data_IF_221335534284
#
_entry.id   IF_221335534284
#
_cell.length_a   1.000
_cell.length_b   1.000
_cell.length_c   1.000
_cell.angle_alpha   90.00
_cell.angle_beta   90.00
_cell.angle_gamma   90.00
#
_symmetry.space_group_name_H-M   'P 1'
#
loop_
_entity.id
_entity.type
_entity.pdbx_description
1 polymer ?
#
# COMPACT_ATOMS: atom_id res chain seq x y z
N UNK A 1 -6.14 2.94 -11.68
CA UNK A 1 -5.31 3.00 -10.20
C UNK A 1 -5.28 1.87 -9.69
N UNK A 2 -4.27 1.42 -9.14
CA UNK A 2 -4.58 0.28 -8.38
C UNK A 2 -5.45 0.05 -7.15
N UNK A 3 -6.32 -0.92 -7.32
CA UNK A 3 -7.18 -0.65 -6.32
C UNK A 3 -6.93 -1.60 -4.96
N UNK A 4 -7.21 -0.76 -3.76
CA UNK A 4 -6.94 -0.36 -2.84
C UNK A 4 -7.61 -1.69 -2.14
N UNK A 5 -7.15 -2.93 -1.62
CA UNK A 5 -8.24 -3.79 -0.92
C UNK A 5 -7.75 -3.91 0.62
N UNK A 6 -6.87 -3.30 0.82
CA UNK A 6 -6.47 -3.67 2.88
C UNK A 6 -6.63 -2.46 3.68
N UNK A 7 -7.14 -1.98 4.33
CA UNK A 7 -6.19 -1.15 4.91
C UNK A 7 -5.82 -1.86 6.99
N UNK A 8 -4.43 -1.48 6.59
CA UNK A 8 -4.26 -1.86 8.00
C UNK A 8 -3.43 -0.73 8.81
N UNK A 9 -3.45 -1.43 10.56
CA UNK A 9 -2.71 -0.41 11.16
C UNK A 9 -1.85 -1.22 11.91
N UNK A 10 -0.53 -0.90 11.75
CA UNK A 10 0.82 -1.10 12.33
C UNK A 10 0.95 -0.08 13.51
N UNK A 11 1.62 -0.68 14.49
CA UNK A 11 2.21 -0.43 15.81
C UNK A 11 2.94 -1.44 16.31
N UNK A 12 3.88 -0.69 17.81
CA UNK A 12 4.58 -1.80 17.99
C UNK A 12 3.70 -2.68 19.29
N UNK A 13 3.78 -3.97 19.81
CA UNK A 13 3.50 -4.50 20.81
C UNK A 13 3.37 -3.62 22.21
N UNK A 14 3.85 -3.28 22.31
CA UNK A 14 4.15 -1.65 23.59
C UNK A 14 3.61 -0.72 23.62
N UNK A 15 1.84 -1.28 24.06
CA UNK A 15 0.93 0.08 23.98
C UNK A 15 1.39 1.00 24.64
N UNK A 16 2.73 0.70 25.82
CA UNK A 16 2.85 2.00 26.38
C UNK A 16 2.91 3.46 25.35
N UNK A 17 3.76 2.70 23.90
CA UNK A 17 3.62 4.34 23.07
C UNK A 17 2.74 4.34 21.62
N UNK A 18 2.79 5.64 21.68
CA UNK A 18 1.45 6.18 21.00
C UNK A 18 1.76 6.31 19.46
N UNK A 19 2.91 5.39 19.01
CA UNK A 19 3.40 5.70 17.89
C UNK A 19 2.44 4.65 16.74
N UNK A 20 2.04 5.12 15.55
CA UNK A 20 1.18 4.14 15.02
C UNK A 20 1.10 4.97 13.40
N UNK A 21 0.99 3.93 12.44
CA UNK A 21 1.14 3.55 11.01
C UNK A 21 -0.49 3.10 10.57
N UNK A 22 -0.93 3.55 9.48
CA UNK A 22 -2.19 3.53 8.51
C UNK A 22 -1.33 3.19 7.30
N UNK A 23 -1.83 2.25 6.23
CA UNK A 23 -1.67 1.77 5.25
C UNK A 23 -2.69 1.14 4.42
N UNK A 24 -2.56 1.43 3.23
CA UNK A 24 -3.61 0.97 2.49
C UNK A 24 -2.62 -0.13 1.31
N UNK A 25 -3.33 -1.23 0.98
CA UNK A 25 -3.02 -2.69 0.42
C UNK A 25 -3.71 -2.13 -0.82
N UNK A 26 -2.97 -3.14 -2.24
CA UNK A 26 -1.36 -3.35 -1.80
C UNK A 26 -1.01 -2.00 -1.87
N UNK A 27 0.41 -1.70 -1.53
CA UNK A 27 1.29 -1.52 -1.17
C UNK A 27 2.28 -0.79 -1.89
N UNK A 28 3.13 0.01 -2.46
CA UNK A 28 4.82 0.19 -3.22
C UNK A 28 5.78 -0.02 -2.25
N UNK A 29 6.70 -0.97 -2.51
CA UNK A 29 8.04 -0.86 -1.34
C UNK A 29 8.19 0.13 -0.54
N UNK A 30 7.95 1.39 -1.18
CA UNK A 30 8.58 2.63 -0.03
C UNK A 30 7.40 2.94 0.73
N UNK A 31 6.13 2.36 0.41
CA UNK A 31 4.65 3.00 1.00
C UNK A 31 4.96 2.44 2.09
N UNK A 32 5.30 0.89 2.04
CA UNK A 32 5.84 -0.56 3.22
C UNK A 32 6.72 -0.04 4.27
N UNK A 33 7.69 0.77 4.02
CA UNK A 33 9.16 0.67 4.65
C UNK A 33 8.51 2.31 5.15
N UNK A 34 7.65 3.36 4.87
CA UNK A 34 7.41 4.53 5.44
C UNK A 34 6.60 4.19 6.58
N UNK A 35 6.06 3.15 6.30
CA UNK A 35 5.05 2.68 7.61
C UNK A 35 5.63 2.29 8.54
N UNK A 36 6.88 1.36 8.58
CA UNK A 36 7.39 0.54 9.75
C UNK A 36 8.15 2.33 10.36
N UNK A 37 8.83 3.17 9.00
CA UNK A 37 9.38 4.24 9.69
C UNK A 37 8.22 5.04 11.03
N UNK A 38 7.05 5.23 10.40
CA UNK A 38 5.91 6.02 11.54
C UNK A 38 5.18 4.72 12.51
N UNK A 39 5.40 3.50 12.09
CA UNK A 39 5.52 2.94 13.13
C UNK A 39 6.61 2.48 14.59
N UNK A 40 8.05 3.35 14.08
CA UNK A 40 8.67 3.54 15.37
C UNK A 40 9.05 2.43 15.84
N UNK A 41 8.71 0.87 15.34
CA UNK A 41 9.15 -0.04 16.09
C UNK A 41 10.94 0.56 16.99
N UNK A 42 10.71 -0.31 18.20
CA UNK A 42 12.05 -0.37 18.99
C UNK A 42 12.88 -1.64 18.64
N UNK A 43 13.94 -1.11 18.47
CA UNK A 43 15.33 -2.29 18.31
C UNK A 43 14.70 -3.40 19.10
N UNK A 44 14.05 -4.78 19.04
CA UNK A 44 14.01 -5.95 19.49
C UNK A 44 12.63 -5.93 19.60
N UNK A 45 11.71 -5.47 19.68
CA UNK A 45 9.96 -5.10 19.70
C UNK A 45 9.63 -5.78 18.00
N UNK A 46 8.61 -6.58 18.31
CA UNK A 46 7.41 -7.21 17.21
C UNK A 46 6.56 -5.74 16.75
N UNK A 47 5.98 -5.95 15.49
CA UNK A 47 5.06 -5.31 14.90
C UNK A 47 3.57 -5.97 15.09
N UNK A 48 2.67 -5.40 15.64
CA UNK A 48 1.59 -5.98 15.69
C UNK A 48 0.68 -4.85 14.14
N UNK A 49 0.37 -5.80 13.76
CA UNK A 49 -0.05 -5.39 12.46
C UNK A 49 -2.14 -6.04 12.84
N UNK A 50 -3.24 -5.12 12.13
CA UNK A 50 -4.23 -5.25 12.58
C UNK A 50 -5.34 -4.72 10.90
N UNK A 51 -5.72 -5.60 10.23
CA UNK A 51 -6.63 -5.49 9.13
C UNK A 51 -8.07 -4.42 9.94
N UNK A 52 -8.08 -3.23 9.31
CA UNK A 52 -8.77 -2.11 9.54
C UNK A 52 -9.75 -2.79 8.81
N UNK A 53 -9.68 -2.55 7.53
CA UNK A 53 -10.66 -2.61 6.99
C UNK A 53 -10.48 -3.43 5.26
N UNK A 54 -11.46 -4.08 5.02
CA UNK A 54 -11.75 -4.75 3.44
C UNK A 54 -12.52 -4.38 2.85
N UNK A 55 -11.82 -3.39 1.74
CA UNK A 55 -12.52 -2.94 0.81
C UNK A 55 -13.10 -3.95 -0.32
N UNK A 56 -12.33 -5.24 -0.84
CA UNK A 56 -13.45 -6.16 -1.29
C UNK A 56 -13.15 -7.76 -0.51
N UNK A 57 -13.17 -8.37 -0.88
CA UNK A 57 -13.26 -10.20 -0.78
C UNK A 57 -13.36 -10.25 0.59
N UNK A 58 -15.01 -10.03 1.41
CA UNK A 58 -15.30 -9.67 2.23
C UNK A 58 -15.15 -11.92 2.77
N UNK A 59 -15.10 -12.71 2.25
CA UNK A 59 -14.51 -13.52 2.41
C UNK A 59 -13.50 -14.10 3.10
N UNK A 60 -12.60 -13.57 2.82
CA UNK A 60 -11.26 -13.08 3.98
C UNK A 60 -11.58 -12.95 5.44
N UNK A 61 -12.60 -12.14 5.44
CA UNK A 61 -12.45 -11.48 6.51
C UNK A 61 -12.52 -12.51 8.43
N UNK A 62 -12.67 -14.05 7.60
CA UNK A 62 -12.57 -15.38 8.49
C UNK A 62 -12.17 -16.01 8.65
N UNK A 63 -10.71 -15.51 7.62
CA UNK A 63 -9.76 -16.53 7.01
C UNK A 63 -8.40 -16.05 8.01
N UNK A 64 -7.99 -14.13 7.69
CA UNK A 64 -7.65 -13.57 8.29
C UNK A 64 -7.74 -12.92 9.50
N UNK A 65 -6.88 -14.08 10.88
CA UNK A 65 -6.90 -13.37 12.10
C UNK A 65 -5.19 -12.77 12.14
N UNK A 66 -5.50 -11.15 12.57
CA UNK A 66 -4.20 -10.50 12.05
C UNK A 66 -2.80 -10.79 13.24
N UNK A 67 -3.27 -11.81 14.33
CA UNK A 67 -1.96 -11.65 15.43
C UNK A 67 -0.83 -12.53 14.76
N UNK A 68 -0.73 -12.88 13.70
CA UNK A 68 0.60 -13.67 12.78
C UNK A 68 0.79 -13.45 11.57
N UNK A 69 0.29 -12.15 11.25
CA UNK A 69 0.39 -11.80 9.87
C UNK A 69 1.57 -11.16 9.54
N UNK A 70 2.29 -11.59 8.48
CA UNK A 70 3.52 -11.17 8.12
C UNK A 70 3.30 -9.63 7.18
N UNK A 71 3.45 -8.79 6.98
CA UNK A 71 3.08 -7.48 6.42
C UNK A 71 3.17 -7.56 4.93
N UNK A 72 4.93 -7.93 4.42
CA UNK A 72 5.54 -8.34 3.20
C UNK A 72 4.28 -9.29 2.56
N UNK A 73 3.89 -10.22 3.59
CA UNK A 73 3.28 -11.53 2.53
C UNK A 73 1.27 -11.35 2.75
N UNK A 74 1.09 -10.32 3.34
CA UNK A 74 0.39 -9.69 3.33
C UNK A 74 -0.26 -8.88 1.92
N UNK A 75 0.85 -7.72 1.88
CA UNK A 75 0.88 -7.20 0.51
C UNK A 75 0.82 -7.79 -0.35
N UNK A 76 1.96 -8.84 -0.71
CA UNK A 76 1.57 -9.78 -1.96
C UNK A 76 0.18 -10.47 -2.52
N UNK A 77 -0.12 -10.82 -1.03
CA UNK A 77 -1.69 -11.63 -1.31
C UNK A 77 -2.45 -10.13 -2.26
N UNK A 78 -2.46 -9.04 -1.54
CA UNK A 78 -3.35 -7.92 -1.95
C UNK A 78 -2.89 -7.72 -3.34
N UNK A 79 -1.63 -7.65 -4.06
CA UNK A 79 -1.19 -7.03 -5.02
C UNK A 79 -1.54 -8.11 -6.37
N UNK A 80 -1.67 -9.62 -5.88
CA UNK A 80 -2.41 -10.98 -6.66
C UNK A 80 -3.85 -10.20 -6.65
N UNK A 81 -4.60 -10.28 -5.58
CA UNK A 81 -5.66 -10.20 -5.84
C UNK A 81 -6.17 -8.88 -6.24
N UNK A 82 -5.53 -7.59 -6.39
CA UNK A 82 -5.72 -6.40 -7.38
C UNK A 82 -5.55 -6.35 -8.43
N UNK A 83 -5.22 -7.73 -9.18
CA UNK A 83 -4.75 -8.20 -10.45
C UNK A 83 -5.92 -9.22 -11.40
N UNK A 84 -6.46 -9.56 -10.34
CA UNK A 84 -7.47 -10.72 -11.28
C UNK A 84 -8.82 -10.04 -11.74
N UNK A 85 -9.04 -10.50 -12.78
CA UNK A 85 -10.41 -10.21 -13.37
C UNK A 85 -11.89 -10.75 -12.66
N UNK A 86 -13.00 -10.23 -13.14
CA UNK A 86 -14.13 -11.03 -12.59
C UNK A 86 -14.03 -12.06 -12.34
N UNK A 87 -14.07 -12.83 -13.36
CA UNK A 87 -14.07 -14.50 -13.40
C UNK A 87 -13.06 -14.90 -12.87
N UNK A 88 -11.53 -14.62 -12.85
CA UNK A 88 -10.84 -14.80 -11.82
C UNK A 88 -10.95 -14.76 -10.38
N UNK A 89 -11.96 -13.54 -10.25
CA UNK A 89 -12.43 -12.73 -8.65
C UNK A 89 -12.89 -14.00 -8.36
N UNK A 90 -14.12 -14.35 -8.86
CA UNK A 90 -15.03 -15.56 -8.41
C UNK A 90 -14.60 -16.75 -8.35
N UNK A 91 -13.65 -17.56 -9.38
CA UNK A 91 -12.52 -18.69 -9.21
C UNK A 91 -12.02 -18.76 -7.79
N UNK A 92 -11.39 -17.40 -7.37
CA UNK A 92 -10.67 -17.58 -5.63
C UNK A 92 -11.76 -17.58 -4.71
N UNK A 93 -13.05 -16.97 -4.71
CA UNK A 93 -13.61 -16.82 -4.12
C UNK A 93 -14.40 -18.36 -3.69
N UNK A 94 -14.54 -19.00 -4.82
CA UNK A 94 -15.12 -20.73 -4.81
C UNK A 94 -13.95 -21.24 -3.99
N UNK A 95 -12.51 -20.86 -4.55
CA UNK A 95 -11.49 -21.82 -3.85
C UNK A 95 -11.00 -21.51 -2.38
N UNK A 96 -11.38 -20.12 -1.84
CA UNK A 96 -11.18 -20.12 -0.92
C UNK A 96 -12.37 -20.75 0.24
N UNK A 97 -13.87 -20.74 -0.10
CA UNK A 97 -14.94 -21.86 0.28
C UNK A 97 -14.10 -22.91 0.34
N UNK A 98 -13.61 -23.62 -0.81
CA UNK A 98 -13.53 -24.83 -0.65
C UNK A 98 -12.76 -25.60 0.46
N UNK A 99 -11.90 -24.42 0.55
CA UNK A 99 -10.69 -24.80 1.49
C UNK A 99 -11.27 -24.40 3.01
N UNK A 100 -12.29 -23.54 3.23
CA UNK A 100 -13.12 -22.98 4.80
C UNK A 100 -13.81 -24.49 5.06
N UNK A 101 -14.59 -24.99 3.85
CA UNK A 101 -15.46 -26.53 4.43
C UNK A 101 -14.17 -27.59 5.14
N UNK A 102 -13.17 -27.16 4.09
CA UNK A 102 -12.46 -28.46 5.51
C UNK A 102 -11.74 -28.40 6.91
N UNK A 103 -12.22 -26.85 7.21
CA UNK A 103 -12.16 -26.72 8.86
C UNK A 103 -10.67 -26.64 9.08
N UNK A 104 -10.44 -26.28 8.70
CA UNK A 104 -8.62 -26.23 8.96
C UNK A 104 -8.50 -24.98 8.90
N UNK A 105 -7.27 -24.11 9.45
CA UNK A 105 -6.94 -22.68 9.68
C UNK A 105 -6.55 -22.16 8.29
N UNK A 106 -6.67 -21.54 7.37
CA UNK A 106 -6.22 -21.32 6.19
C UNK A 106 -4.73 -20.28 6.95
N UNK A 107 -4.08 -20.86 6.19
CA UNK A 107 -2.53 -19.38 6.57
C UNK A 107 -2.70 -18.50 4.89
N UNK A 108 -1.71 -17.71 5.23
CA UNK A 108 -1.64 -16.27 3.68
C UNK A 108 -0.80 -17.09 2.71
N UNK A 109 -0.17 -18.01 3.35
CA UNK A 109 1.00 -18.88 2.23
C UNK A 109 -0.50 -19.88 1.11
N UNK A 110 -1.22 -20.40 2.21
CA UNK A 110 -2.59 -21.00 0.95
C UNK A 110 -3.41 -19.99 -0.10
N UNK A 111 -3.52 -18.89 0.91
CA UNK A 111 -4.16 -17.79 0.38
C UNK A 111 -4.00 -17.41 -0.80
N UNK A 112 -2.55 -17.44 -1.20
CA UNK A 112 -1.60 -16.62 -1.96
C UNK A 112 -1.21 -18.16 -3.25
N UNK A 113 -1.31 -19.09 -2.97
CA UNK A 113 -1.43 -20.18 -3.61
C UNK A 113 -2.85 -20.37 -4.99
N UNK A 114 -3.80 -20.33 -3.26
CA UNK A 114 -5.04 -19.80 -4.09
C UNK A 114 -5.52 -18.67 -5.60
N UNK A 115 -5.26 -17.78 -5.41
CA UNK A 115 -4.73 -16.75 -5.42
C UNK A 115 -4.59 -16.61 -7.39
N UNK A 116 -2.66 -17.95 -7.21
CA UNK A 116 -2.33 -17.80 -8.20
C UNK A 116 -2.78 -18.70 -8.72
N UNK A 117 -4.02 -19.71 -8.22
CA UNK A 117 -4.71 -20.87 -9.02
C UNK A 117 -5.91 -20.26 -9.18
N UNK A 118 -6.76 -19.07 -9.64
CA UNK A 118 -8.05 -18.65 -9.88
C UNK A 118 -8.14 -19.11 -11.39
N UNK A 119 -7.06 -18.78 -12.24
CA UNK A 119 -6.89 -19.89 -13.58
C UNK A 119 -7.08 -21.48 -13.82
N UNK A 120 -7.36 -22.14 -12.85
CA UNK A 120 -7.27 -23.53 -12.54
C UNK A 120 -8.62 -23.83 -12.02
N UNK A 121 -9.53 -23.05 -12.62
CA UNK A 121 -10.86 -23.20 -12.12
C UNK A 121 -11.87 -23.21 -13.30
N UNK A 122 -12.31 -23.83 -13.34
CA UNK A 122 -13.84 -23.43 -14.73
C UNK A 122 -15.01 -22.45 -13.59
N UNK A 123 -15.68 -21.35 -14.24
CA UNK A 123 -16.32 -20.59 -13.70
C UNK A 123 -17.38 -20.42 -14.47
N UNK A 124 -18.49 -20.53 -13.99
CA UNK A 124 -19.90 -20.52 -14.73
C UNK A 124 -20.83 -19.40 -14.19
N UNK A 125 -20.89 -18.21 -15.19
CA UNK A 125 -21.66 -17.13 -14.16
C UNK A 125 -22.94 -17.09 -14.13
N UNK A 126 -22.98 -16.79 -13.39
CA UNK A 126 -24.90 -16.35 -12.99
C UNK A 126 -25.91 -17.51 -12.67
N UNK A 127 -24.87 -18.63 -12.44
CA UNK A 127 -25.15 -20.29 -11.50
C UNK A 127 -24.99 -19.85 -10.27
N UNK A 128 -26.28 -20.16 -9.40
CA UNK A 128 -25.97 -19.81 -7.63
C UNK A 128 -27.08 -20.72 -7.38
N UNK A 129 -27.42 -21.70 -7.80
CA UNK A 129 -28.92 -22.46 -7.51
C UNK A 129 -28.25 -24.28 -8.17
N UNK A 130 -29.20 -25.01 -7.88
CA UNK A 130 -28.57 -26.52 -8.48
C UNK A 130 -29.91 -26.47 -9.39
N UNK A 131 -30.69 -26.10 -9.94
CA UNK A 131 -31.47 -25.90 -10.51
C UNK A 131 -31.09 -24.90 -11.50
N UNK A 132 -30.38 -23.64 -11.97
CA UNK A 132 -29.50 -23.30 -12.62
C UNK A 132 -29.02 -23.95 -13.50
N UNK A 133 -28.31 -24.83 -12.50
CA UNK A 133 -26.84 -25.66 -12.94
C UNK A 133 -27.13 -26.63 -13.86
N UNK A 134 -28.19 -27.48 -13.28
CA UNK A 134 -28.77 -28.29 -14.22
C UNK A 134 -29.16 -28.10 -15.29
N UNK A 135 -29.74 -26.99 -15.40
CA UNK A 135 -30.23 -26.50 -16.96
C UNK A 135 -29.56 -25.97 -17.70
N UNK A 136 -27.92 -25.29 -16.77
CA UNK A 136 -26.62 -25.27 -17.65
C UNK A 136 -26.39 -25.98 -18.00
N UNK A 137 -25.93 -27.97 -17.59
CA UNK A 137 -25.82 -28.67 -17.74
C UNK A 137 -26.21 -29.80 -18.94
N UNK A 138 -27.52 -29.32 -18.72
CA UNK A 138 -28.32 -29.90 -20.38
C UNK A 138 -28.22 -29.09 -21.35
N UNK A 139 -28.42 -28.32 -20.76
CA UNK A 139 -28.51 -27.03 -22.47
C UNK A 139 -27.15 -27.75 -23.14
N UNK A 140 -25.97 -27.46 -22.23
CA UNK A 140 -24.43 -27.77 -22.88
C UNK A 140 -24.23 -29.08 -23.59
N UNK A 141 -25.20 -30.15 -23.41
CA UNK A 141 -24.78 -31.42 -23.86
C UNK A 141 -24.14 -32.15 -22.97
N UNK A 142 -24.00 -31.86 -21.16
CA UNK A 142 -23.44 -32.39 -20.75
C UNK A 142 -23.54 -33.96 -19.94
N UNK A 143 -25.12 -33.44 -19.82
CA UNK A 143 -26.04 -34.56 -19.87
C UNK A 143 -26.36 -35.59 -21.32
N UNK A 144 -25.64 -36.77 -21.53
CA UNK A 144 -25.72 -37.27 -22.79
C UNK A 144 -27.35 -37.87 -22.71
N UNK A 145 -27.99 -38.30 -21.57
CA UNK A 145 -28.77 -39.00 -21.70
C UNK A 145 -30.54 -37.51 -21.84
N UNK A 146 -30.06 -36.46 -21.65
CA UNK A 146 -31.44 -35.95 -22.36
C UNK A 146 -30.73 -35.17 -23.77
N UNK A 147 -29.67 -35.73 -24.66
CA UNK A 147 -29.55 -35.23 -26.05
C UNK A 147 -30.79 -35.86 -26.54
N UNK A 148 -30.89 -34.93 -27.87
CA UNK A 148 -32.14 -34.78 -28.44
C UNK A 148 -33.75 -35.08 -28.51
N UNK A 149 -33.96 -34.78 -26.91
CA UNK A 149 -35.22 -34.96 -26.02
C UNK A 149 -36.01 -33.53 -27.39
N UNK A 150 -37.25 -34.30 -27.24
CA UNK A 150 -38.31 -32.91 -27.61
C UNK A 150 -38.42 -31.52 -26.48
N UNK A 151 -38.58 -30.27 -26.90
CA UNK A 151 -38.25 -29.13 -26.31
C UNK A 151 -39.38 -29.25 -25.09
N UNK A 152 -40.62 -30.18 -24.98
CA UNK A 152 -42.14 -30.16 -24.42
C UNK A 152 -41.59 -31.35 -23.00
N UNK A 153 -40.60 -32.05 -23.45
CA UNK A 153 -40.09 -32.73 -22.44
C UNK A 153 -39.28 -32.42 -22.38
N UNK A 154 -38.08 -31.75 -22.57
CA UNK A 154 -36.67 -30.91 -21.76
C UNK A 154 -36.98 -30.19 -20.78
N UNK A 155 -38.34 -29.08 -21.16
CA UNK A 155 -39.01 -28.48 -19.67
C UNK A 155 -39.79 -29.13 -18.89
N UNK A 156 -39.81 -30.49 -18.78
CA UNK A 156 -39.98 -31.45 -17.46
C UNK A 156 -38.68 -31.85 -16.77
N UNK A 157 -37.68 -31.33 -17.35
CA UNK A 157 -36.63 -32.38 -16.42
C UNK A 157 -36.22 -31.59 -15.11
N UNK A 158 -36.21 -32.55 -14.00
CA UNK A 158 -35.94 -31.76 -13.03
C UNK A 158 -34.35 -31.65 -12.65
N UNK A 159 -34.14 -30.47 -13.47
CA UNK A 159 -32.59 -29.52 -13.56
C UNK A 159 -32.53 -29.18 -11.80
N UNK A 160 -33.29 -29.39 -10.68
CA UNK A 160 -32.67 -29.03 -9.48
C UNK A 160 -31.64 -30.30 -8.96
N UNK A 161 -32.39 -31.81 -9.49
CA UNK A 161 -31.71 -32.77 -9.25
C UNK A 161 -30.35 -33.00 -10.35
N UNK A 162 -30.38 -32.47 -11.65
CA UNK A 162 -29.51 -33.01 -12.11
C UNK A 162 -28.52 -31.82 -11.53
N UNK A 163 -28.26 -30.88 -11.28
CA UNK A 163 -27.29 -29.99 -11.09
C UNK A 163 -26.84 -30.07 -9.64
N UNK A 164 -27.40 -30.99 -8.38
CA UNK A 164 -26.92 -31.47 -7.15
C UNK A 164 -26.07 -32.45 -7.69
N UNK A 165 -26.77 -33.53 -8.38
CA UNK A 165 -25.64 -34.68 -8.73
C UNK A 165 -24.47 -34.22 -9.66
N UNK A 166 -24.22 -33.10 -10.52
CA UNK A 166 -23.27 -32.31 -11.25
C UNK A 166 -22.09 -31.83 -10.25
N UNK A 167 -22.80 -30.85 -9.03
CA UNK A 167 -22.50 -30.46 -7.86
C UNK A 167 -21.59 -31.16 -7.25
N UNK A 168 -22.27 -32.23 -6.79
CA UNK A 168 -21.60 -33.42 -5.85
C UNK A 168 -20.59 -33.91 -6.48
N UNK A 169 -20.92 -34.53 -7.89
CA UNK A 169 -19.72 -35.29 -8.46
C UNK A 169 -18.85 -34.49 -9.34
N UNK A 170 -18.72 -33.34 -9.07
CA UNK A 170 -17.26 -32.49 -9.78
C UNK A 170 -16.73 -31.80 -8.09
N UNK A 171 -17.44 -31.74 -7.28
CA UNK A 171 -16.91 -31.08 -5.53
C UNK A 171 -16.92 -29.48 -5.85
N UNK A 172 -17.96 -29.19 -7.26
CA UNK A 172 -18.28 -27.51 -7.27
C UNK A 172 -18.39 -27.02 -5.73
N UNK A 173 -18.75 -25.51 -6.20
CA UNK A 173 -18.86 -24.64 -5.42
C UNK A 173 -19.79 -23.32 -5.78
N UNK A 174 -21.14 -22.69 -4.89
CA UNK A 174 -21.64 -21.94 -5.47
C UNK A 174 -20.98 -20.97 -4.27
N UNK A 175 -20.36 -19.47 -5.27
CA UNK A 175 -20.09 -18.21 -4.93
C UNK A 175 -21.28 -17.05 -5.06
N UNK A 176 -22.05 -17.02 -3.81
CA UNK A 176 -23.02 -15.77 -4.18
C UNK A 176 -22.48 -14.44 -4.95
N UNK A 177 -23.68 -13.93 -5.34
CA UNK A 177 -23.30 -12.52 -6.24
C UNK A 177 -22.73 -11.65 -5.08
N UNK A 178 -21.75 -10.80 -5.21
CA UNK A 178 -20.84 -10.23 -4.51
C UNK A 178 -20.54 -8.22 -5.08
N UNK A 179 -19.70 -7.88 -5.50
CA UNK A 179 -19.14 -6.78 -6.39
C UNK A 179 -19.61 -7.59 -7.58
N UNK A 180 -19.60 -8.43 -8.01
CA UNK A 180 -19.78 -8.81 -9.21
C UNK A 180 -21.76 -8.93 -9.27
N UNK A 181 -22.16 -8.10 -9.96
CA UNK A 181 -23.20 -8.62 -10.07
C UNK A 181 -24.24 -10.03 -10.13
N UNK A 182 -23.45 -11.26 -10.64
CA UNK A 182 -23.72 -12.20 -11.49
C UNK A 182 -23.66 -13.45 -10.51
N UNK A 183 -22.56 -13.35 -9.67
CA UNK A 183 -21.96 -14.60 -8.67
C UNK A 183 -21.54 -15.70 -9.67
N UNK A 184 -21.68 -16.86 -8.78
CA UNK A 184 -21.49 -18.16 -10.15
C UNK A 184 -21.05 -19.39 -9.68
N UNK A 185 -20.76 -20.28 -10.44
CA UNK A 185 -20.08 -22.23 -10.01
C UNK A 185 -19.03 -22.19 -10.47
N UNK A 186 -18.69 -22.63 -9.41
CA UNK A 186 -16.98 -22.83 -9.76
C UNK A 186 -16.43 -24.33 -9.01
N UNK A 187 -15.93 -25.15 -9.90
CA UNK A 187 -15.06 -25.66 -10.51
C UNK A 187 -13.40 -25.97 -10.51
N UNK A 188 -12.44 -26.42 -9.87
CA UNK A 188 -11.17 -26.73 -9.51
C UNK A 188 -11.64 -28.03 -10.78
N UNK A 189 -10.64 -27.26 -12.19
CA UNK A 189 -10.30 -28.49 -13.44
C UNK A 189 -9.04 -29.12 -13.86
N UNK A 190 -8.09 -28.12 -12.53
CA UNK A 190 -6.62 -28.78 -12.55
C UNK A 190 -5.85 -28.44 -11.62
N UNK A 191 -4.42 -29.11 -11.07
CA UNK A 191 -3.40 -28.71 -9.91
C UNK A 191 -3.68 -27.35 -10.03
N UNK A 192 -3.57 -26.77 -8.77
CA UNK A 192 -3.10 -25.62 -8.11
C UNK A 192 -1.56 -25.48 -8.20
N UNK A 193 -1.76 -24.21 -8.41
CA UNK A 193 -0.60 -24.04 -8.82
C UNK A 193 0.12 -23.64 -6.94
N UNK A 194 1.37 -23.42 -6.98
CA UNK A 194 2.10 -22.94 -5.78
C UNK A 194 3.37 -21.77 -5.89
N UNK A 195 3.21 -20.51 -5.05
CA UNK A 195 3.53 -19.59 -5.34
C UNK A 195 5.23 -19.46 -4.26
N UNK A 196 6.17 -18.99 -4.58
CA UNK A 196 7.33 -18.90 -3.30
C UNK A 196 7.08 -18.30 -1.88
N UNK A 197 7.62 -19.29 -1.12
CA UNK A 197 7.54 -18.60 0.51
C UNK A 197 7.77 -17.52 0.38
N UNK A 198 7.57 -16.27 1.67
CA UNK A 198 7.65 -15.05 1.96
C UNK A 198 8.21 -15.39 3.10
N UNK A 199 10.18 -15.20 3.30
CA UNK A 199 10.37 -15.75 4.45
C UNK A 199 10.95 -14.50 5.62
N UNK A 200 10.95 -13.49 4.58
CA UNK A 200 11.22 -12.03 5.40
C UNK A 200 10.11 -11.23 5.85
N UNK A 201 10.34 -11.01 7.45
CA UNK A 201 8.84 -10.66 8.11
C UNK A 201 9.20 -9.10 7.92
N UNK A 202 10.17 -8.77 6.89
CA UNK A 202 10.38 -6.97 6.83
C UNK A 202 10.71 -7.24 5.34
N UNK A 203 9.88 -5.72 4.63
CA UNK A 203 10.09 -5.33 3.59
C UNK A 203 11.46 -5.10 2.92
N UNK A 204 11.62 -5.40 1.79
CA UNK A 204 13.18 -5.36 1.52
C UNK A 204 13.15 -3.68 0.83
N UNK A 205 14.17 -3.07 1.19
CA UNK A 205 14.29 -1.67 0.12
C UNK A 205 14.88 -1.93 -1.12
N UNK A 206 13.83 -1.31 -1.81
CA UNK A 206 14.28 -1.67 -3.31
C UNK A 206 15.51 -0.88 -3.84
N UNK A 207 16.01 -1.49 -5.01
CA UNK A 207 17.49 -1.14 -5.87
C UNK A 207 17.48 0.27 -6.29
N UNK A 208 16.21 1.39 -5.99
CA UNK A 208 15.93 2.54 -6.59
C UNK A 208 15.50 3.52 -5.73
N UNK A 209 15.94 4.98 -5.62
CA UNK A 209 14.92 5.82 -4.95
C UNK A 209 13.55 6.34 -5.10
N UNK A 210 13.40 6.08 -6.83
CA UNK A 210 12.03 6.84 -7.67
C UNK A 210 12.18 5.64 -8.82
N UNK A 211 11.00 5.13 -8.71
CA UNK A 211 10.29 4.65 -9.85
C UNK A 211 9.52 5.53 -10.66
N UNK A 212 9.76 5.18 -12.03
CA UNK A 212 8.84 5.91 -13.24
C UNK A 212 8.05 5.10 -14.32
N UNK A 213 7.19 5.53 -14.69
CA UNK A 213 6.38 5.02 -15.48
C UNK A 213 6.46 6.74 -16.63
N UNK A 214 7.25 6.37 -17.65
CA UNK A 214 7.50 6.96 -19.04
C UNK A 214 6.21 6.56 -20.19
N UNK A 215 5.74 7.72 -20.72
CA UNK A 215 4.74 7.22 -21.65
C UNK A 215 5.08 8.76 -22.69
N UNK A 216 5.33 8.07 -24.43
CA UNK A 216 4.97 8.47 -25.44
C UNK A 216 3.89 8.35 -26.21
N UNK A 217 2.90 9.38 -26.83
CA UNK A 217 2.00 9.21 -27.24
C UNK A 217 2.65 9.50 -28.50
N UNK A 218 2.46 8.83 -29.63
CA UNK A 218 1.93 8.81 -31.18
C UNK A 218 0.89 9.10 -32.02
N UNK A 219 0.58 10.48 -32.15
CA UNK A 219 -0.80 10.68 -32.94
C UNK A 219 0.14 10.64 -34.48
N UNK A 220 1.00 10.51 -34.98
CA UNK A 220 1.37 10.53 -36.38
C UNK A 220 1.64 9.02 -36.65
N UNK A 221 1.37 7.94 -36.05
CA UNK A 221 1.21 6.73 -36.57
C UNK A 221 -0.21 6.15 -37.08
N UNK A 222 -0.56 5.19 -37.61
CA UNK A 222 -1.46 5.02 -38.37
C UNK A 222 -2.83 4.50 -37.42
N UNK A 223 -2.12 3.49 -36.39
CA UNK A 223 -3.01 2.62 -35.42
C UNK A 223 -3.12 3.95 -34.03
N UNK A 224 -2.18 4.71 -34.09
CA UNK A 224 -1.93 5.48 -32.37
C UNK A 224 -1.47 4.50 -31.54
N UNK A 225 -0.22 4.73 -31.54
CA UNK A 225 0.51 4.06 -30.61
C UNK A 225 0.72 4.47 -28.88
N UNK A 226 0.93 4.03 -27.61
CA UNK A 226 1.39 5.21 -26.55
C UNK A 226 2.38 3.95 -26.09
N UNK A 227 3.82 4.29 -26.09
CA UNK A 227 5.17 3.34 -26.00
C UNK A 227 5.17 3.46 -24.82
N UNK A 228 5.22 2.73 -23.63
CA UNK A 228 5.63 2.95 -22.35
C UNK A 228 7.22 2.26 -21.76
N UNK A 229 7.55 2.79 -21.25
CA UNK A 229 9.41 2.58 -20.55
C UNK A 229 8.81 2.78 -18.63
N UNK A 230 9.40 1.65 -18.28
CA UNK A 230 10.04 2.26 -16.59
C UNK A 230 11.29 2.34 -16.67
N UNK A 231 11.31 3.80 -15.94
CA UNK A 231 12.78 3.87 -15.66
C UNK A 231 13.19 3.97 -13.64
N UNK A 232 14.12 3.24 -13.54
CA UNK A 232 14.10 3.69 -11.87
C UNK A 232 15.80 4.29 -11.82
N UNK A 233 15.52 5.48 -10.61
CA UNK A 233 16.89 6.49 -10.32
C UNK A 233 17.61 6.35 -9.31
N UNK A 234 18.53 6.47 -9.12
CA UNK A 234 19.17 6.36 -10.13
C UNK A 234 19.65 5.81 -11.36
N UNK A 235 20.28 6.34 -12.42
CA UNK A 235 20.21 5.43 -13.50
C UNK A 235 21.57 5.79 -14.19
N UNK A 236 22.62 4.97 -14.71
CA UNK A 236 23.29 5.65 -15.41
C UNK A 236 22.97 6.42 -16.58
N UNK A 237 23.54 7.99 -17.16
CA UNK A 237 23.28 8.04 -18.09
C UNK A 237 22.87 7.39 -19.53
N UNK A 238 23.74 6.14 -20.03
CA UNK A 238 23.07 5.31 -21.13
C UNK A 238 21.89 4.66 -21.33
N UNK A 239 21.58 4.51 -19.92
CA UNK A 239 19.37 3.94 -19.29
C UNK A 239 19.18 4.93 -19.68
N UNK A 240 19.61 6.20 -19.49
CA UNK A 240 18.80 7.47 -19.43
C UNK A 240 18.21 7.64 -21.00
N UNK A 241 19.52 7.76 -22.05
CA UNK A 241 19.32 7.77 -23.26
C UNK A 241 18.59 6.57 -23.88
N UNK A 242 19.18 5.46 -23.59
CA UNK A 242 18.05 4.44 -23.79
C UNK A 242 16.80 4.37 -23.84
N UNK A 243 16.04 4.45 -22.35
CA UNK A 243 14.70 4.98 -21.95
C UNK A 243 14.12 5.88 -22.96
N UNK A 244 14.41 7.36 -23.41
CA UNK A 244 13.83 8.06 -23.70
C UNK A 244 14.20 7.74 -25.62
N UNK A 245 14.69 7.48 -25.95
CA UNK A 245 15.42 6.60 -27.58
C UNK A 245 14.39 5.46 -27.70
N UNK A 246 13.86 4.31 -26.79
CA UNK A 246 12.76 3.47 -26.54
C UNK A 246 10.99 4.20 -26.89
N UNK A 247 10.96 5.48 -26.52
CA UNK A 247 9.94 6.23 -26.63
C UNK A 247 10.16 6.86 -28.09
N UNK A 248 11.11 7.14 -29.02
CA UNK A 248 10.97 7.64 -30.19
C UNK A 248 11.69 8.82 -29.92
N UNK A 249 11.79 9.66 -29.02
CA UNK A 249 12.12 11.04 -28.94
C UNK A 249 13.93 10.88 -28.50
N UNK A 250 14.52 12.13 -28.91
CA UNK A 250 15.59 12.72 -28.31
C UNK A 250 16.07 13.25 -27.30
N UNK A 251 14.92 14.06 -26.78
CA UNK A 251 14.63 15.14 -25.70
C UNK A 251 13.88 14.33 -24.32
N UNK A 252 13.67 14.62 -23.54
CA UNK A 252 12.69 14.69 -22.25
C UNK A 252 11.40 15.27 -22.44
N UNK A 253 11.21 16.25 -23.32
CA UNK A 253 10.34 17.57 -23.60
C UNK A 253 8.76 16.79 -23.81
N UNK A 254 9.09 15.91 -24.91
CA UNK A 254 7.98 15.36 -25.05
C UNK A 254 7.32 13.88 -24.66
N UNK A 255 8.22 13.73 -23.01
CA UNK A 255 8.15 12.23 -22.53
C UNK A 255 6.79 12.74 -21.71
N UNK A 256 5.84 11.99 -21.19
CA UNK A 256 5.33 12.16 -20.32
C UNK A 256 5.77 10.84 -19.09
N UNK A 257 5.85 11.88 -17.69
CA UNK A 257 6.17 11.02 -16.77
C UNK A 257 5.49 10.97 -15.32
N UNK A 258 5.26 9.79 -14.88
CA UNK A 258 4.59 9.22 -13.88
C UNK A 258 5.28 8.74 -13.02
N UNK A 259 5.46 8.96 -11.24
CA UNK A 259 6.03 8.26 -10.32
C UNK A 259 5.23 7.22 -10.04
N UNK A 260 5.45 6.19 -9.86
CA UNK A 260 4.75 4.90 -9.33
C UNK A 260 5.60 4.77 -7.80
N UNK A 261 6.42 4.97 -7.23
CA UNK A 261 7.30 4.80 -5.93
C UNK A 261 7.98 5.75 -5.83
N UNK A 262 8.64 6.25 -4.69
CA UNK A 262 9.82 7.21 -4.29
C UNK A 262 9.85 6.78 -2.77
N UNK A 263 10.95 6.78 -2.77
CA UNK A 263 11.75 6.69 -1.28
C UNK A 263 11.13 7.86 -0.13
N UNK A 264 10.54 8.87 -0.40
CA UNK A 264 9.36 9.83 0.33
C UNK A 264 8.88 9.66 -0.41
N UNK A 265 7.37 8.91 0.04
CA UNK A 265 6.14 8.45 -0.62
C UNK A 265 5.33 9.99 -0.54
N UNK A 266 5.26 10.85 0.25
CA UNK A 266 4.56 12.45 0.41
C UNK A 266 5.12 12.91 -0.69
N UNK A 267 6.36 12.39 -1.34
CA UNK A 267 6.73 13.29 -2.84
C UNK A 267 6.52 13.17 -4.04
N UNK A 268 5.77 11.55 -4.37
CA UNK A 268 5.33 10.92 -5.05
C UNK A 268 4.67 11.33 -6.37
N UNK A 269 3.09 12.14 -5.77
CA UNK A 269 2.24 12.88 -6.34
C UNK A 269 2.52 14.30 -6.92
N UNK A 270 3.70 14.11 -6.54
CA UNK A 270 4.19 16.17 -7.08
C UNK A 270 5.69 15.64 -8.33
N UNK A 271 6.15 14.28 -7.94
CA UNK A 271 6.94 13.90 -9.32
C UNK A 271 5.97 13.44 -10.80
N UNK A 272 5.96 14.73 -11.23
CA UNK A 272 5.43 14.57 -12.95
C UNK A 272 5.99 14.95 -13.89
N UNK A 273 5.66 14.92 -15.28
CA UNK A 273 5.78 15.82 -16.41
C UNK A 273 6.23 17.03 -16.38
N UNK A 274 5.25 17.94 -15.59
CA UNK A 274 5.73 19.38 -14.96
C UNK A 274 6.73 20.23 -14.26
N UNK A 275 7.98 18.54 -13.72
CA UNK A 275 8.80 19.15 -13.19
C UNK A 275 9.95 18.73 -14.13
N UNK A 276 10.78 19.45 -14.39
CA UNK A 276 12.28 18.92 -15.22
C UNK A 276 12.84 17.49 -14.69
N UNK A 277 13.02 16.94 -15.84
CA UNK A 277 13.70 15.56 -15.64
C UNK A 277 15.42 16.00 -15.01
N UNK A 278 15.51 16.85 -15.10
CA UNK A 278 17.01 17.04 -14.27
C UNK A 278 16.79 16.85 -12.58
N UNK A 279 16.38 18.02 -12.62
CA UNK A 279 15.45 18.34 -11.41
C UNK A 279 14.95 16.95 -10.36
N UNK A 280 14.02 15.99 -11.32
CA UNK A 280 13.56 14.72 -10.49
C UNK A 280 14.94 13.82 -10.60
N UNK A 281 16.35 13.68 -11.59
CA UNK A 281 17.34 12.99 -11.38
C UNK A 281 17.80 13.30 -10.33
N UNK A 282 17.97 14.47 -9.93
CA UNK A 282 18.75 15.42 -9.06
C UNK A 282 18.00 14.69 -7.80
N UNK A 283 16.90 15.00 -7.14
CA UNK A 283 16.06 14.21 -6.60
C UNK A 283 16.62 12.70 -6.00
N UNK A 284 16.41 11.82 -6.74
CA UNK A 284 16.85 10.61 -6.81
C UNK A 284 18.12 10.64 -6.39
N UNK A 285 19.43 11.30 -6.83
CA UNK A 285 20.63 11.38 -6.94
C UNK A 285 20.81 11.47 -4.93
N UNK A 286 20.28 12.99 -4.39
CA UNK A 286 19.89 13.08 -3.11
C UNK A 286 19.35 12.15 -2.00
N UNK A 287 18.70 11.32 -2.69
CA UNK A 287 17.65 10.25 -1.77
C UNK A 287 18.00 8.94 -2.04
N UNK A 288 19.27 9.03 -2.48
CA UNK A 288 20.21 7.29 -2.57
C UNK A 288 21.33 7.55 -1.39
N UNK A 289 21.78 8.98 -1.94
CA UNK A 289 23.02 9.05 -0.96
C UNK A 289 22.67 9.35 0.55
N UNK A 290 21.25 9.89 0.72
CA UNK A 290 20.77 10.48 1.77
C UNK A 290 20.71 8.91 2.76
N UNK A 291 21.54 8.96 3.74
CA UNK A 291 21.77 7.94 5.10
C UNK A 291 20.48 7.55 5.74
N UNK A 292 20.67 6.12 6.00
CA UNK A 292 19.06 5.64 6.27
C UNK A 292 18.63 6.09 7.62
N UNK A 293 19.87 6.57 8.00
CA UNK A 293 19.14 7.29 10.11
C UNK A 293 18.64 8.61 9.87
N UNK A 294 19.01 9.51 8.53
CA UNK A 294 18.42 10.70 8.40
C UNK A 294 16.77 10.42 7.61
N UNK A 295 16.56 9.66 6.87
CA UNK A 295 15.39 9.72 6.02
C UNK A 295 14.34 9.81 6.72
N UNK A 296 14.09 9.08 8.28
CA UNK A 296 12.73 9.93 8.92
C UNK A 296 12.75 11.46 9.35
N UNK A 297 13.77 12.10 9.60
CA UNK A 297 14.36 13.56 9.89
C UNK A 297 13.57 14.11 8.64
N UNK A 298 13.60 13.80 7.17
CA UNK A 298 13.60 13.98 6.18
C UNK A 298 12.13 14.38 5.65
N UNK A 299 11.57 13.09 5.88
CA UNK A 299 10.40 12.82 5.64
C UNK A 299 9.57 13.40 6.55
N UNK A 300 9.70 13.89 8.09
CA UNK A 300 8.95 15.22 8.78
C UNK A 300 9.09 15.90 8.56
N UNK A 301 10.41 16.44 7.64
CA UNK A 301 10.34 18.08 7.56
C UNK A 301 9.38 18.11 6.32
N UNK A 302 9.83 17.18 5.20
CA UNK A 302 8.70 17.05 4.00
C UNK A 302 7.25 17.36 4.78
N UNK A 303 6.87 16.45 5.28
CA UNK A 303 5.23 16.65 6.35
C UNK A 303 5.09 18.36 6.77
N UNK A 304 5.88 17.97 7.63
CA UNK A 304 5.78 19.56 8.11
C UNK A 304 6.03 21.05 7.91
N UNK A 305 6.83 20.98 6.54
CA UNK A 305 6.70 21.58 5.86
C UNK A 305 5.65 21.79 4.98
N UNK A 306 4.69 20.97 4.63
CA UNK A 306 3.24 20.62 3.45
C UNK A 306 4.34 20.78 2.09
N UNK A 307 5.17 19.80 2.21
CA UNK A 307 6.31 20.50 0.68
C UNK A 307 5.79 19.73 -0.44
N UNK A 308 4.79 20.88 -1.43
CA UNK A 308 4.68 19.73 -2.93
C UNK A 308 5.34 20.41 -4.21
N UNK A 309 6.39 20.79 -3.91
CA UNK A 309 7.28 20.76 -5.02
C UNK A 309 8.84 20.15 -4.72
N UNK A 310 9.35 19.75 -5.95
CA UNK A 310 10.24 18.84 -6.41
C UNK A 310 12.01 19.77 -5.73
N UNK A 311 11.32 20.58 -6.40
CA UNK A 311 12.77 21.76 -5.93
C UNK A 311 12.81 22.30 -4.62
N UNK A 312 11.59 22.40 -3.51
CA UNK A 312 11.86 22.84 -2.60
C UNK A 312 12.50 21.44 -1.69
N UNK A 313 12.28 20.52 -2.09
CA UNK A 313 11.93 19.05 -1.27
C UNK A 313 14.11 18.85 -1.46
N UNK A 314 14.32 19.55 -2.20
CA UNK A 314 16.22 18.99 -3.19
C UNK A 314 16.19 20.55 -1.79
N UNK A 315 16.04 21.72 -1.64
CA UNK A 315 16.43 22.84 -0.75
C UNK A 315 16.35 22.45 1.02
N UNK A 316 15.28 21.69 1.09
CA UNK A 316 15.37 20.82 2.78
C UNK A 316 15.82 19.89 2.61
N UNK A 317 16.27 18.97 1.39
CA UNK A 317 17.48 18.33 2.09
C UNK A 317 18.85 18.49 2.20
N UNK A 318 18.99 19.58 2.20
CA UNK A 318 20.52 20.11 2.00
C UNK A 318 20.03 20.95 3.60
N UNK A 319 19.35 21.08 4.10
CA UNK A 319 18.51 21.94 5.53
C UNK A 319 18.36 21.31 6.59
N UNK A 320 18.79 20.02 6.17
CA UNK A 320 18.51 18.79 7.62
C UNK A 320 19.45 18.93 8.68
N UNK A 321 20.46 19.25 8.50
CA UNK A 321 21.30 19.28 9.40
C UNK A 321 20.86 20.51 10.63
N UNK A 322 20.03 21.41 10.18
CA UNK A 322 19.19 22.50 11.09
C UNK A 322 18.24 21.93 11.86
N UNK A 323 17.31 20.79 11.56
CA UNK A 323 16.77 20.05 12.30
C UNK A 323 16.94 18.85 12.95
N UNK A 324 16.73 18.45 13.93
CA UNK A 324 16.55 17.64 15.34
C UNK A 324 15.08 16.73 14.88
N UNK A 325 15.04 15.76 15.01
CA UNK A 325 14.22 14.60 15.13
C UNK A 325 14.14 13.42 16.28
N UNK A 326 13.25 13.65 17.44
CA UNK A 326 13.41 12.97 18.44
C UNK A 326 12.30 11.57 18.24
N UNK A 327 12.58 11.10 17.50
CA UNK A 327 11.43 9.99 16.99
C UNK A 327 11.04 8.94 18.50
N UNK A 328 11.18 8.85 19.63
CA UNK A 328 10.91 8.83 20.85
C UNK A 328 9.62 9.19 21.09
N UNK A 329 9.59 10.41 20.98
CA UNK A 329 8.16 11.39 21.70
C UNK A 329 7.16 10.96 20.44
N UNK A 330 5.92 10.32 20.72
CA UNK A 330 4.48 10.34 20.11
C UNK A 330 3.88 11.07 20.71
N UNK A 331 3.95 11.49 21.78
CA UNK A 331 2.83 12.30 22.35
C UNK A 331 3.09 13.06 23.21
N UNK A 332 2.07 14.44 23.15
CA UNK A 332 2.62 15.62 24.76
C UNK A 332 2.97 15.33 25.73
N UNK A 333 2.43 13.95 26.36
CA UNK A 333 2.74 13.59 27.30
C UNK A 333 3.77 12.46 27.81
N UNK A 334 4.39 12.10 26.35
CA UNK A 334 6.03 11.85 26.35
C UNK A 334 7.19 13.12 26.87
N UNK A 335 6.92 14.51 25.75
CA UNK A 335 8.00 15.60 25.99
C UNK A 335 7.47 16.11 27.58
N UNK A 336 6.49 15.96 28.42
CA UNK A 336 6.06 16.14 29.42
C UNK A 336 7.13 15.61 30.31
N UNK A 337 6.76 14.16 30.11
CA UNK A 337 7.25 12.76 31.19
C UNK A 337 8.87 13.05 30.82
N UNK A 338 9.34 13.75 29.87
CA UNK A 338 11.17 13.66 29.23
C UNK A 338 11.50 14.96 30.18
N UNK A 339 10.85 15.92 30.03
CA UNK A 339 11.06 17.20 30.99
C UNK A 339 11.21 17.26 32.11
N UNK A 340 10.05 16.35 32.82
CA UNK A 340 9.95 15.92 34.47
C UNK A 340 11.07 15.58 34.61
N UNK A 341 11.80 14.29 33.89
CA UNK A 341 12.69 13.62 34.07
C UNK A 341 14.39 14.00 34.04
N UNK A 342 14.37 15.07 33.37
CA UNK A 342 15.01 16.07 33.28
C UNK A 342 15.36 17.05 34.70
N UNK A 343 14.74 17.20 34.88
CA UNK A 343 14.41 18.38 36.24
C UNK A 343 14.06 17.78 37.56
N UNK A 344 13.44 16.62 37.47
CA UNK A 344 13.17 15.96 38.67
C UNK A 344 14.03 14.90 39.17
N UNK A 345 14.04 14.00 40.79
CA UNK A 345 14.14 12.79 40.86
C UNK A 345 13.25 11.80 40.34
N UNK A 346 13.69 10.79 40.37
CA UNK A 346 12.62 9.98 39.81
C UNK A 346 11.38 9.66 41.18
N UNK A 347 11.65 9.70 42.70
CA UNK A 347 10.76 9.81 43.24
C UNK A 347 9.81 11.05 43.81
N UNK A 348 10.24 12.08 43.14
CA UNK A 348 9.60 13.18 42.94
C UNK A 348 7.96 13.10 42.08
N UNK A 349 8.95 12.63 40.84
CA UNK A 349 8.42 12.46 39.54
C UNK A 349 7.17 11.38 39.99
N UNK A 350 7.18 10.14 40.82
CA UNK A 350 6.11 9.43 41.08
C UNK A 350 5.10 10.09 42.27
N UNK A 351 5.57 10.96 43.42
CA UNK A 351 4.58 11.52 43.73
C UNK A 351 4.09 13.10 42.99
N UNK A 352 4.21 13.58 42.26
CA UNK A 352 3.57 14.47 41.50
C UNK A 352 2.84 14.07 39.98
N UNK A 353 3.19 13.23 39.71
CA UNK A 353 2.77 12.66 38.21
C UNK A 353 1.19 12.14 38.66
N UNK A 354 0.72 11.94 39.66
CA UNK A 354 -1.09 11.89 40.05
C UNK A 354 -1.81 13.42 39.57
N UNK A 355 -1.21 14.65 40.03
CA UNK A 355 -1.53 15.55 40.33
C UNK A 355 -1.69 16.49 39.15
N UNK A 356 -0.65 16.05 38.05
CA UNK A 356 -0.01 17.15 37.36
C UNK A 356 -1.12 16.17 35.86
N UNK A 357 -1.44 17.43 34.74
CA UNK A 357 -2.13 16.90 34.04
C UNK A 357 -1.39 16.99 32.75
N UNK A 358 -0.25 16.13 32.52
CA UNK A 358 0.80 15.93 31.45
C UNK A 358 0.68 16.33 30.37
N UNK A 359 -0.68 16.28 29.99
CA UNK A 359 -1.10 16.46 28.60
C UNK A 359 -1.22 17.67 27.62
N UNK A 360 -1.65 18.73 29.14
CA UNK A 360 -1.33 20.14 28.80
C UNK A 360 -0.26 20.78 28.94
N UNK A 361 0.62 20.27 29.93
CA UNK A 361 1.99 20.88 30.23
C UNK A 361 2.82 20.46 28.62
N UNK A 362 2.45 19.51 28.20
CA UNK A 362 3.15 18.65 27.38
C UNK A 362 3.07 20.22 26.14
N UNK A 363 1.80 19.94 25.89
CA UNK A 363 1.66 20.88 24.63
C UNK A 363 2.02 22.49 25.09
N UNK A 364 1.68 22.96 26.47
CA UNK A 364 2.72 24.17 26.69
C UNK A 364 4.11 24.41 25.90
N UNK A 365 4.61 23.00 26.35
CA UNK A 365 6.27 22.88 26.14
C UNK A 365 6.51 22.65 24.16
N UNK A 366 5.55 21.82 23.93
CA UNK A 366 5.40 22.20 22.65
C UNK A 366 5.73 23.34 21.50
N UNK A 367 4.15 24.08 22.31
CA UNK A 367 4.36 25.44 21.53
C UNK A 367 5.60 26.73 22.19
N UNK A 368 6.26 26.76 23.46
CA UNK A 368 7.35 27.47 24.07
C UNK A 368 8.72 27.09 22.79
N UNK A 369 8.54 26.26 22.68
CA UNK A 369 9.69 25.26 21.48
C UNK A 369 9.46 24.86 20.48
N UNK A 370 8.80 25.47 19.77
CA UNK A 370 8.16 25.87 18.45
C UNK A 370 8.04 24.50 17.49
N UNK A 371 8.49 23.36 18.27
CA UNK A 371 8.00 22.35 18.04
C UNK A 371 7.23 21.64 17.29
N UNK A 372 7.01 20.76 16.35
CA UNK A 372 5.85 20.18 15.19
C UNK A 372 6.16 18.34 15.86
N UNK A 373 4.61 18.30 16.45
CA UNK A 373 4.04 16.38 16.42
C UNK A 373 4.14 16.30 14.54
N UNK A 374 4.97 15.24 14.32
CA UNK A 374 4.94 14.55 13.18
C UNK A 374 4.48 13.17 13.33
N UNK A 375 4.16 12.53 12.23
CA UNK A 375 3.86 10.42 12.16
C UNK A 375 5.21 9.88 12.56
N UNK A 376 6.35 10.57 12.35
CA UNK A 376 8.12 10.06 12.33
C UNK A 376 8.60 10.87 14.14
N UNK A 377 7.99 11.27 14.43
CA UNK A 377 8.17 12.25 15.76
C UNK A 377 8.12 13.13 15.82
N UNK A 378 8.79 13.63 16.92
CA UNK A 378 8.84 15.34 17.46
C UNK A 378 9.97 15.86 16.67
N UNK A 379 9.67 16.91 15.88
CA UNK A 379 10.39 17.91 14.72
C UNK A 379 10.74 19.58 15.30
N UNK A 380 11.98 19.17 15.87
CA UNK A 380 12.59 20.99 15.76
C UNK A 380 13.61 21.15 14.87
N UNK A 381 13.75 23.05 15.14
CA UNK A 381 14.57 23.40 14.74
C UNK A 381 15.87 23.82 15.50
N UNK A 382 17.22 23.58 15.40
CA UNK A 382 18.34 23.62 16.36
C UNK A 382 18.57 25.18 17.05
N UNK A 383 18.00 25.68 16.20
CA UNK A 383 18.23 27.80 16.52
C UNK A 383 16.89 27.94 17.66
N UNK A 384 15.99 27.23 17.51
CA UNK A 384 14.68 27.54 18.47
C UNK A 384 13.43 28.20 17.45
N UNK A 385 14.03 28.53 16.38
CA UNK A 385 12.73 29.40 15.25
C UNK A 385 11.50 27.92 14.83
N UNK A 386 10.03 28.74 14.86
CA UNK A 386 9.21 28.01 14.21
C UNK A 386 10.11 27.16 13.11
N UNK A 387 9.51 25.92 12.88
CA UNK A 387 9.39 25.67 11.24
C UNK A 387 8.02 26.02 10.56
N UNK A 388 8.03 26.81 9.78
CA UNK A 388 7.16 27.57 8.51
C UNK A 388 6.79 26.57 7.49
N UNK A 389 5.57 26.28 7.52
CA UNK A 389 5.04 25.92 5.82
C UNK A 389 5.56 26.97 4.87
N UNK A 390 5.91 25.73 3.61
CA UNK A 390 6.88 26.68 2.54
C UNK A 390 5.93 27.68 1.94
N UNK A 391 4.73 27.60 2.02
CA UNK A 391 3.68 28.88 1.69
C UNK A 391 3.62 29.70 2.43
N UNK A 392 3.88 29.82 3.71
CA UNK A 392 4.95 31.08 4.73
C UNK A 392 5.61 31.72 4.08
N UNK A 393 6.87 30.34 4.24
CA UNK A 393 8.44 31.18 3.93
C UNK A 393 8.38 32.08 2.39
N UNK A 394 7.29 31.73 1.54
CA UNK A 394 7.35 32.28 0.23
C UNK A 394 6.47 33.59 0.76
N UNK A 395 5.44 33.79 1.32
CA UNK A 395 5.04 35.48 1.57
C UNK A 395 5.48 36.15 2.52
N UNK A 396 6.57 35.65 3.34
CA UNK A 396 7.05 36.53 4.18
C UNK A 396 8.34 37.84 3.34
N UNK A 397 8.53 38.85 3.46
CA UNK A 397 8.92 39.98 2.78
C UNK A 397 10.74 39.37 3.36
N UNK A 398 11.62 39.12 2.41
CA UNK A 398 12.72 39.04 2.67
C UNK A 398 13.24 40.43 3.28
N UNK A 399 12.99 40.70 4.80
CA UNK A 399 13.36 41.96 4.92
C UNK A 399 15.17 41.84 4.88
N UNK A 400 15.85 42.58 4.01
CA UNK A 400 17.08 42.23 3.93
C UNK A 400 17.90 43.18 2.47
N UNK A 401 17.02 43.97 2.18
CA UNK A 401 17.29 45.04 1.40
C UNK A 401 16.74 46.23 2.11
N UNK A 402 17.46 46.73 2.51
CA UNK A 402 17.49 48.54 3.37
C UNK A 402 18.81 48.69 2.63
N UNK A 403 18.94 49.50 0.86
CA UNK A 403 19.07 50.10 1.10
C UNK A 403 19.84 51.43 1.79
N UNK A 404 21.01 51.82 2.42
CA UNK A 404 21.41 53.32 3.46
C UNK A 404 21.05 54.02 2.24
N UNK A 405 20.25 54.75 1.44
CA UNK A 405 20.36 55.84 0.87
C UNK A 405 21.01 57.13 1.62
#
# INVERSE_FOLDING_TARGET
MDEKLFSVYLTSTDYSKLAYAKLELPASPWELLDALDKARLPEGDSLYLEIIDYHDFEVLRSCLTCSATNLPELNDLAERLSRLDERQHTAFEGLVRVELQKQEPLTLKRLRDLAASADCCHVVESVVSDGQLGRFYAENGFVPEVEGLPDAVFELLDFEKIGEMARTGECGVYVPSGISDLGGYVVQHSDLNSVPEILLCRPVEPDYAIHLRLAARHEDLPFGGTDVVELKLPAEDSVLEMAVSCLGYADWGAVECTCLDCKVPQLKEHITSAVPFETIKQLGDVLTRMPTQNLPAYKALIAATECQHVEDALVLAEQLDEHILSSAIASPEDVAAEELAVSLSKEDIKLIRPHINLHTYGQALLASRNSIQTEYGLLERRDGQPIQSIGQQKQEPRMGEMELG
#
